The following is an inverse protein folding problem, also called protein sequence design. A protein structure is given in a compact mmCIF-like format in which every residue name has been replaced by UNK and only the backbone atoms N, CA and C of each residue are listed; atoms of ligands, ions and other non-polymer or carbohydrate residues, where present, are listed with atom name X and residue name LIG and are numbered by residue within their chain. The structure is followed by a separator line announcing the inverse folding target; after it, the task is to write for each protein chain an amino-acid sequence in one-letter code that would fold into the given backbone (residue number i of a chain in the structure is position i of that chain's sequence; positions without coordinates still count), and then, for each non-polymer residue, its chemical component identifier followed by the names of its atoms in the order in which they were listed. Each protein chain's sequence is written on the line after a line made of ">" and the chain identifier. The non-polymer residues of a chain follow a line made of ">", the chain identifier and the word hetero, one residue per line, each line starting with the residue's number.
data_IF_410422934068
#
_entry.id   IF_410422934068
#
_cell.length_a   1.000
_cell.length_b   1.000
_cell.length_c   1.000
_cell.angle_alpha   90.00
_cell.angle_beta   90.00
_cell.angle_gamma   90.00
#
_symmetry.space_group_name_H-M   'P 1'
#
loop_
_entity.id
_entity.type
_entity.pdbx_description
1 polymer ?
#
# COMPACT_ATOMS: atom_id res chain seq x y z
N UNK A 1 -5.34 34.17 1.44
CA UNK A 1 -4.55 34.20 2.11
C UNK A 1 -5.28 33.22 3.39
N UNK A 2 -5.03 32.04 3.47
CA UNK A 2 -5.87 31.19 4.75
C UNK A 2 -4.60 30.88 5.15
N UNK A 3 -4.16 31.01 6.80
CA UNK A 3 -2.46 30.84 7.13
C UNK A 3 -3.33 29.37 7.94
N UNK A 4 -1.88 28.64 7.18
CA UNK A 4 -2.15 27.15 8.01
C UNK A 4 -1.63 27.55 9.40
N UNK A 5 -2.44 27.32 10.69
CA UNK A 5 -2.32 27.10 11.79
C UNK A 5 -1.79 25.60 12.16
N UNK A 6 -0.32 26.10 11.89
CA UNK A 6 0.21 24.68 12.61
C UNK A 6 0.88 24.34 13.78
N UNK A 7 -0.29 23.70 14.75
CA UNK A 7 -0.30 23.71 16.19
C UNK A 7 0.38 22.46 16.13
N UNK A 8 1.55 22.81 17.21
CA UNK A 8 2.29 21.64 18.16
C UNK A 8 1.57 20.52 18.54
N UNK A 9 1.71 19.39 18.63
CA UNK A 9 1.17 18.14 19.46
C UNK A 9 1.45 18.48 20.87
N UNK A 10 1.96 19.30 21.40
CA UNK A 10 2.03 20.08 23.09
C UNK A 10 0.83 21.37 22.87
N UNK A 11 0.64 21.96 21.86
CA UNK A 11 -0.38 22.85 21.89
C UNK A 11 -1.98 22.09 21.67
N UNK A 12 -2.07 20.91 20.75
CA UNK A 12 -3.25 19.84 20.65
C UNK A 12 -3.42 19.71 22.41
N UNK A 13 -2.58 18.82 22.95
CA UNK A 13 -2.57 18.34 24.05
C UNK A 13 -3.27 19.38 25.34
N UNK A 14 -2.72 20.56 25.23
CA UNK A 14 -3.22 21.84 26.32
C UNK A 14 -4.76 22.24 26.25
N UNK A 15 -5.18 22.07 24.69
CA UNK A 15 -6.35 22.39 24.12
C UNK A 15 -7.25 21.52 24.38
N UNK A 16 -6.86 19.97 24.74
CA UNK A 16 -7.71 19.14 25.31
C UNK A 16 -7.73 19.05 26.46
N UNK A 17 -7.05 19.81 27.61
CA UNK A 17 -7.28 20.14 28.91
C UNK A 17 -7.85 21.18 29.31
N UNK A 18 -8.12 21.67 28.29
CA UNK A 18 -8.95 23.37 28.43
C UNK A 18 -10.16 23.03 28.29
N UNK A 19 -10.94 21.73 28.17
CA UNK A 19 -12.63 21.68 28.47
C UNK A 19 -13.33 21.40 26.81
N UNK A 20 -12.61 20.68 25.73
CA UNK A 20 -13.40 20.42 24.89
C UNK A 20 -14.56 18.94 25.22
N UNK A 21 -15.51 19.40 26.00
CA UNK A 21 -16.02 18.43 26.44
C UNK A 21 -16.87 18.05 25.21
N UNK A 22 -17.62 16.34 24.76
CA UNK A 22 -18.57 16.51 23.72
C UNK A 22 -20.05 17.03 24.29
N UNK A 23 -20.74 17.45 23.19
CA UNK A 23 -21.98 17.90 23.76
C UNK A 23 -22.40 16.20 23.51
N UNK A 24 -23.30 16.33 24.16
CA UNK A 24 -24.55 15.28 24.49
C UNK A 24 -25.90 15.33 24.60
N UNK A 25 -26.88 15.38 23.28
CA UNK A 25 -27.00 15.19 23.47
C UNK A 25 -28.40 14.26 23.25
N UNK A 26 -29.98 14.03 23.84
CA UNK A 26 -30.94 13.05 23.56
C UNK A 26 -31.82 13.03 22.50
N UNK A 27 -31.63 11.99 21.27
CA UNK A 27 -32.74 12.35 20.61
C UNK A 27 -33.19 10.61 20.86
N UNK A 28 -34.83 10.81 20.81
CA UNK A 28 -35.19 9.94 20.21
C UNK A 28 -35.01 8.53 21.23
N UNK A 29 -34.68 8.68 22.43
CA UNK A 29 -34.27 8.10 23.73
C UNK A 29 -32.69 7.11 23.38
N UNK A 30 -32.19 7.27 22.68
CA UNK A 30 -30.66 7.50 22.18
C UNK A 30 -29.76 8.31 22.60
N UNK A 31 -28.77 8.08 23.24
CA UNK A 31 -27.32 9.67 23.54
C UNK A 31 -26.87 9.66 22.43
N UNK A 32 -26.41 10.82 21.30
CA UNK A 32 -25.94 11.13 20.52
C UNK A 32 -24.76 12.14 20.96
N UNK A 33 -23.74 11.58 20.87
CA UNK A 33 -22.45 12.24 21.50
C UNK A 33 -21.44 12.55 19.77
N UNK A 34 -22.09 14.34 20.17
CA UNK A 34 -21.15 14.75 18.91
C UNK A 34 -20.11 15.71 19.40
N UNK A 35 -19.13 15.33 18.62
CA UNK A 35 -17.47 15.75 19.05
C UNK A 35 -17.50 17.30 18.43
N UNK A 36 -16.85 17.95 18.39
CA UNK A 36 -16.28 18.99 17.51
C UNK A 36 -15.88 18.60 16.68
N UNK A 37 -15.34 19.81 15.88
CA UNK A 37 -15.07 19.23 14.42
C UNK A 37 -13.21 19.72 15.02
N UNK A 38 -13.19 20.49 15.45
CA UNK A 38 -11.69 20.74 15.90
C UNK A 38 -11.29 19.57 16.85
N UNK A 39 -11.56 18.77 17.75
CA UNK A 39 -11.61 17.79 18.63
C UNK A 39 -11.18 16.54 17.19
N UNK A 40 -12.01 16.12 16.22
CA UNK A 40 -12.39 15.14 15.56
C UNK A 40 -10.97 15.08 13.99
N UNK A 41 -10.62 16.60 14.06
CA UNK A 41 -9.05 17.11 13.19
C UNK A 41 -8.13 16.87 14.24
N UNK A 42 -7.92 17.17 15.59
CA UNK A 42 -7.30 16.90 16.50
C UNK A 42 -6.79 15.17 16.84
N UNK A 43 -8.34 14.60 16.83
CA UNK A 43 -7.70 12.63 16.73
C UNK A 43 -7.22 12.29 15.27
N UNK A 44 -7.97 12.52 14.27
CA UNK A 44 -7.64 12.38 12.39
C UNK A 44 -5.78 12.38 12.49
N UNK A 45 -5.21 14.00 12.94
CA UNK A 45 -3.77 14.48 12.90
C UNK A 45 -3.13 13.02 14.07
N UNK A 46 -3.63 12.88 15.16
CA UNK A 46 -3.02 12.39 16.03
C UNK A 46 -2.88 10.27 15.64
N UNK A 47 -4.01 9.92 15.16
CA UNK A 47 -4.34 8.67 13.78
C UNK A 47 -2.78 8.72 12.90
N UNK A 48 -2.86 9.90 12.14
CA UNK A 48 -2.05 9.77 10.67
C UNK A 48 -0.80 9.93 11.32
N UNK A 49 -0.08 10.62 12.18
CA UNK A 49 0.97 10.76 13.05
C UNK A 49 1.23 9.49 13.85
N UNK A 50 0.53 9.11 14.26
CA UNK A 50 0.55 7.68 15.25
C UNK A 50 1.03 6.29 13.75
N UNK A 51 0.01 6.54 13.17
CA UNK A 51 0.16 5.57 11.75
C UNK A 51 1.51 5.39 10.93
N UNK A 52 1.60 7.59 10.92
CA UNK A 52 3.51 7.18 10.24
C UNK A 52 4.69 6.56 11.35
N UNK A 53 4.55 6.95 12.37
CA UNK A 53 5.81 7.02 13.07
C UNK A 53 5.57 5.11 13.28
N UNK A 54 4.67 4.33 13.25
CA UNK A 54 3.92 2.92 13.12
C UNK A 54 5.17 2.46 11.79
N UNK A 55 4.71 3.06 10.84
CA UNK A 55 5.30 2.63 9.17
C UNK A 55 6.50 2.44 9.34
N UNK A 56 7.30 3.80 9.58
CA UNK A 56 8.03 4.08 9.44
C UNK A 56 9.17 3.11 10.39
N UNK A 57 8.84 3.01 12.13
CA UNK A 57 9.63 2.20 12.58
C UNK A 57 9.88 1.12 12.31
N UNK A 58 8.29 0.23 11.76
CA UNK A 58 8.65 -0.88 11.60
C UNK A 58 9.54 -1.47 10.11
N UNK A 59 9.24 -0.69 9.07
CA UNK A 59 10.21 -0.61 7.72
C UNK A 59 11.32 -0.92 8.46
N UNK A 60 11.43 0.42 9.27
CA UNK A 60 13.55 0.39 9.59
C UNK A 60 13.49 -1.29 10.31
N UNK A 61 12.46 -1.74 11.32
CA UNK A 61 13.00 -3.18 11.54
C UNK A 61 13.27 -3.78 10.79
N UNK A 62 12.25 -4.11 10.05
CA UNK A 62 12.29 -5.37 9.15
C UNK A 62 13.50 -4.90 7.67
N UNK A 63 13.81 -3.83 7.46
CA UNK A 63 15.00 -3.61 6.55
C UNK A 63 16.16 -3.90 7.01
N UNK A 64 16.58 -3.49 8.37
CA UNK A 64 17.19 -4.05 9.39
C UNK A 64 17.76 -5.37 9.27
N UNK A 65 16.61 -6.21 10.00
CA UNK A 65 16.05 -7.80 9.91
C UNK A 65 16.87 -8.29 8.62
N UNK A 66 16.07 -8.22 7.44
CA UNK A 66 16.09 -8.33 6.38
C UNK A 66 17.17 -8.01 5.27
N UNK A 67 18.38 -7.73 5.56
CA UNK A 67 19.70 -6.51 4.90
C UNK A 67 20.80 -7.70 4.74
N UNK A 68 21.17 -8.43 6.29
CA UNK A 68 22.10 -9.95 5.71
C UNK A 68 21.78 -10.75 4.10
N UNK A 69 20.40 -10.82 4.40
CA UNK A 69 19.45 -11.78 3.25
C UNK A 69 19.58 -10.83 2.01
N UNK A 70 18.91 -9.62 2.23
CA UNK A 70 18.67 -8.46 0.78
C UNK A 70 20.13 -8.27 0.19
N UNK A 71 21.52 -8.84 0.95
CA UNK A 71 22.45 -7.92 0.35
C UNK A 71 22.98 -9.77 -0.70
N UNK A 72 22.67 -10.81 -0.14
CA UNK A 72 23.02 -12.32 -0.86
C UNK A 72 22.10 -12.11 -2.17
N UNK A 73 20.11 -11.75 -1.71
CA UNK A 73 19.75 -11.88 -3.13
C UNK A 73 20.36 -10.40 -4.38
N UNK A 74 20.88 -9.31 -3.69
CA UNK A 74 21.62 -8.41 -4.65
C UNK A 74 22.83 -9.10 -4.96
N UNK A 75 23.43 -9.89 -4.87
CA UNK A 75 24.52 -10.61 -5.11
C UNK A 75 24.22 -11.66 -6.42
N UNK A 76 22.97 -12.53 -5.61
CA UNK A 76 22.88 -13.39 -7.23
C UNK A 76 21.79 -12.75 -8.21
N UNK A 77 21.04 -11.68 -7.98
CA UNK A 77 20.79 -11.01 -9.32
C UNK A 77 21.43 -10.72 -9.74
N UNK A 78 22.54 -9.50 -9.44
CA UNK A 78 23.91 -9.33 -10.13
C UNK A 78 24.60 -10.32 -11.28
N UNK A 79 24.81 -11.81 -10.38
CA UNK A 79 25.72 -12.52 -11.18
C UNK A 79 24.73 -13.25 -12.43
N UNK A 80 23.30 -13.42 -12.22
CA UNK A 80 22.66 -14.00 -13.03
C UNK A 80 21.93 -13.28 -14.56
N UNK A 81 22.24 -12.10 -14.24
CA UNK A 81 22.21 -11.23 -15.52
C UNK A 81 22.46 -10.02 -15.47
N UNK A 82 23.05 -9.22 -16.38
CA UNK A 82 23.56 -7.76 -16.44
C UNK A 82 22.41 -6.94 -16.35
N UNK A 83 22.41 -5.44 -15.78
CA UNK A 83 22.07 -4.68 -15.39
C UNK A 83 21.71 -4.41 -13.79
N UNK A 84 21.00 -3.57 -13.22
CA UNK A 84 20.65 -2.91 -12.31
C UNK A 84 20.38 -3.96 -11.27
N UNK A 85 20.12 -4.30 -9.88
CA UNK A 85 20.20 -4.77 -9.01
C UNK A 85 18.55 -4.61 -8.81
N UNK A 86 17.60 -3.48 -8.88
CA UNK A 86 16.84 -2.47 -8.44
C UNK A 86 15.83 -2.35 -9.95
N UNK A 87 15.00 -2.64 -9.93
CA UNK A 87 13.78 -1.69 -11.15
C UNK A 87 12.82 -1.08 -10.09
N UNK A 88 12.85 0.13 -11.00
CA UNK A 88 11.91 1.51 -10.78
C UNK A 88 10.69 1.21 -11.60
N UNK A 89 9.37 1.40 -11.08
CA UNK A 89 8.36 1.54 -12.02
C UNK A 89 7.31 2.69 -11.54
N UNK A 90 6.89 3.42 -12.58
CA UNK A 90 6.21 4.71 -12.35
C UNK A 90 5.22 4.21 -11.79
N UNK A 91 4.46 4.52 -10.77
CA UNK A 91 3.49 4.20 -9.78
C UNK A 91 2.65 5.76 -9.69
N UNK A 92 0.98 5.48 -9.31
CA UNK A 92 0.63 6.50 -8.86
C UNK A 92 0.42 6.49 -7.69
N UNK A 93 0.63 7.52 -6.50
CA UNK A 93 0.43 7.54 -5.05
C UNK A 93 -0.55 8.54 -4.52
N UNK A 94 -0.29 8.86 -3.44
CA UNK A 94 -1.08 9.97 -2.68
C UNK A 94 -1.87 11.30 -3.84
N UNK A 95 -3.64 10.91 -3.75
CA UNK A 95 -4.13 12.40 -4.73
C UNK A 95 -3.33 12.37 -6.01
N UNK A 96 -2.94 11.40 -6.89
CA UNK A 96 -2.21 11.17 -7.84
C UNK A 96 -0.55 11.55 -8.06
N UNK A 97 -0.14 12.09 -7.06
CA UNK A 97 1.26 12.04 -7.94
C UNK A 97 1.82 10.91 -7.87
N UNK A 98 2.68 10.97 -9.50
CA UNK A 98 3.72 9.89 -9.63
C UNK A 98 4.54 9.54 -8.36
N UNK A 99 5.20 8.42 -8.22
CA UNK A 99 6.22 8.20 -7.27
C UNK A 99 6.93 6.87 -7.92
N UNK A 100 8.14 6.56 -7.64
CA UNK A 100 8.89 5.13 -8.28
C UNK A 100 8.90 4.74 -7.48
N UNK A 101 7.92 3.26 -7.61
CA UNK A 101 8.23 1.90 -6.67
C UNK A 101 9.49 1.15 -6.74
N UNK A 102 10.02 0.74 -5.95
CA UNK A 102 11.20 0.15 -5.54
C UNK A 102 11.17 -1.34 -5.71
N UNK A 103 11.75 -2.19 -6.19
CA UNK A 103 11.58 -3.77 -6.78
C UNK A 103 13.17 -4.10 -6.15
N UNK A 104 13.52 -5.76 -5.92
CA UNK A 104 14.38 -6.23 -6.67
C UNK A 104 14.22 -6.72 -8.15
N UNK A 105 14.84 -6.89 -8.98
CA UNK A 105 14.64 -7.18 -10.35
C UNK A 105 14.34 -8.38 -10.11
N UNK A 106 13.39 -9.18 -10.93
CA UNK A 106 12.85 -10.38 -11.03
C UNK A 106 13.04 -10.74 -12.39
N UNK A 107 12.92 -9.63 -13.58
CA UNK A 107 12.67 -9.94 -15.59
C UNK A 107 13.99 -9.28 -15.25
N UNK A 108 14.02 -10.24 -16.83
CA UNK A 108 14.88 -9.74 -17.97
C UNK A 108 15.28 -8.18 -17.75
N UNK A 109 16.19 -7.80 -18.32
CA UNK A 109 16.14 -6.27 -18.95
C UNK A 109 15.45 -6.11 -20.22
N UNK A 110 14.54 -5.22 -19.84
CA UNK A 110 13.25 -4.26 -21.20
C UNK A 110 12.02 -5.31 -21.33
N UNK A 111 12.10 -6.19 -19.88
CA UNK A 111 10.55 -6.83 -20.31
C UNK A 111 9.36 -6.33 -20.06
N UNK A 112 9.55 -5.17 -19.62
CA UNK A 112 8.02 -4.39 -19.48
C UNK A 112 8.07 -3.50 -20.85
N UNK A 113 8.76 -4.03 -21.85
CA UNK A 113 8.32 -3.06 -23.18
C UNK A 113 6.95 -3.89 -24.28
N UNK A 114 6.53 -5.08 -23.13
CA UNK A 114 5.12 -5.82 -23.58
C UNK A 114 4.10 -5.71 -22.93
N UNK A 115 3.73 -6.70 -22.43
CA UNK A 115 2.56 -6.21 -21.73
C UNK A 115 2.97 -5.74 -19.87
N UNK A 116 2.04 -5.14 -19.49
CA UNK A 116 2.27 -4.54 -17.85
C UNK A 116 1.87 -5.37 -16.87
N UNK A 117 1.25 -6.86 -17.39
CA UNK A 117 0.64 -7.86 -17.17
C UNK A 117 1.77 -8.51 -16.65
N UNK A 118 1.81 -9.24 -16.20
CA UNK A 118 2.60 -10.72 -15.36
C UNK A 118 1.18 -11.76 -15.47
N UNK A 119 1.11 -12.96 -16.66
CA UNK A 119 0.45 -13.78 -16.69
C UNK A 119 0.73 -15.48 -16.34
N UNK A 120 0.42 -15.39 -15.42
CA UNK A 120 1.21 -17.42 -14.88
C UNK A 120 2.31 -16.91 -13.97
N UNK A 121 2.52 -18.48 -13.42
CA UNK A 121 3.65 -18.31 -12.55
C UNK A 121 4.97 -18.68 -13.27
N UNK A 122 4.90 -18.76 -14.53
CA UNK A 122 5.65 -19.59 -15.48
C UNK A 122 6.33 -18.24 -16.77
N UNK A 123 6.05 -16.92 -16.64
CA UNK A 123 6.42 -15.94 -17.77
C UNK A 123 7.98 -15.45 -17.94
N UNK A 124 8.12 -16.34 -19.33
CA UNK A 124 9.32 -16.64 -19.67
C UNK A 124 10.15 -15.17 -19.47
N UNK A 125 10.22 -14.03 -19.42
CA UNK A 125 10.98 -12.53 -18.83
C UNK A 125 11.06 -13.58 -17.62
N UNK A 126 10.77 -13.94 -16.76
CA UNK A 126 11.57 -13.99 -15.52
C UNK A 126 12.66 -15.09 -15.00
N UNK A 127 13.69 -14.40 -14.35
CA UNK A 127 14.87 -15.08 -14.05
C UNK A 127 14.94 -16.05 -13.16
N UNK A 128 15.43 -16.93 -12.99
CA UNK A 128 15.68 -18.20 -12.38
C UNK A 128 15.85 -17.50 -10.93
N UNK A 129 16.68 -16.58 -10.28
CA UNK A 129 16.75 -15.79 -8.98
C UNK A 129 14.90 -15.19 -9.14
N UNK A 130 15.01 -14.68 -10.22
CA UNK A 130 13.41 -14.23 -9.90
C UNK A 130 12.09 -14.52 -9.89
N UNK A 131 12.35 -16.03 -10.35
CA UNK A 131 11.26 -16.77 -9.53
C UNK A 131 11.19 -17.31 -8.58
N UNK A 132 12.11 -17.65 -7.32
CA UNK A 132 12.34 -17.78 -6.31
C UNK A 132 11.65 -16.56 -5.48
N UNK A 133 12.30 -15.61 -5.72
CA UNK A 133 11.75 -14.00 -5.05
C UNK A 133 10.63 -13.64 -4.80
N UNK A 134 9.70 -13.75 -6.29
CA UNK A 134 8.50 -13.76 -6.44
C UNK A 134 7.45 -14.83 -5.63
N UNK A 135 7.91 -15.94 -6.07
CA UNK A 135 7.40 -16.90 -5.12
C UNK A 135 7.18 -16.84 -3.61
N UNK A 136 8.30 -15.85 -3.24
CA UNK A 136 7.60 -15.58 -1.67
C UNK A 136 8.05 -14.18 -0.91
N UNK A 137 7.34 -13.00 -2.39
CA UNK A 137 7.04 -11.67 -2.63
C UNK A 137 8.90 -11.61 -2.33
N UNK A 138 9.57 -11.26 -1.92
CA UNK A 138 10.91 -10.58 -1.85
C UNK A 138 11.13 -9.70 -2.60
N UNK A 139 10.85 -10.08 -3.62
CA UNK A 139 10.86 -8.79 -4.35
C UNK A 139 10.58 -7.15 -4.27
N UNK A 140 9.41 -7.59 -3.45
CA UNK A 140 8.64 -6.24 -2.97
C UNK A 140 9.39 -6.01 -1.44
N UNK A 141 10.17 -6.29 -0.95
CA UNK A 141 11.18 -5.84 0.29
C UNK A 141 11.66 -4.49 0.02
N UNK A 142 12.52 -3.95 -0.68
CA UNK A 142 12.82 -2.89 -0.88
C UNK A 142 11.92 -1.81 -0.92
N UNK A 143 10.62 -1.78 -1.25
CA UNK A 143 9.07 -0.99 -0.65
C UNK A 143 9.15 -0.28 0.25
N UNK A 144 9.56 -1.08 1.34
CA UNK A 144 10.08 -0.52 2.55
C UNK A 144 10.48 0.81 2.33
N UNK A 145 11.45 0.94 1.80
CA UNK A 145 12.56 2.39 1.72
C UNK A 145 11.28 3.28 0.97
N UNK A 146 10.48 2.88 0.12
CA UNK A 146 9.22 3.68 -0.19
C UNK A 146 8.51 3.88 0.80
N UNK A 147 8.52 3.38 1.89
CA UNK A 147 7.84 3.56 3.34
C UNK A 147 8.60 4.68 3.92
N UNK A 148 9.38 4.75 3.98
CA UNK A 148 10.41 5.19 5.06
C UNK A 148 10.59 6.73 4.60
N UNK A 149 10.71 6.75 2.91
CA UNK A 149 10.93 8.04 2.13
C UNK A 149 9.25 8.98 2.19
N UNK A 150 8.27 8.04 2.28
CA UNK A 150 6.89 9.06 2.56
C UNK A 150 5.95 8.94 1.41
N UNK A 151 6.55 7.42 0.14
CA UNK A 151 5.87 7.79 -0.65
C UNK A 151 4.36 6.65 -0.67
N UNK A 152 4.61 5.59 0.28
CA UNK A 152 4.12 4.52 0.48
C UNK A 152 3.75 4.34 2.31
N UNK A 153 2.71 3.60 2.62
CA UNK A 153 2.50 3.24 3.60
C UNK A 153 2.89 1.60 3.98
N UNK A 154 2.84 0.82 4.82
CA UNK A 154 2.71 -0.80 5.11
C UNK A 154 1.21 -0.98 4.60
N UNK A 155 0.30 -0.57 5.14
CA UNK A 155 -0.94 -0.81 4.62
C UNK A 155 -1.84 0.44 4.10
N UNK A 156 -3.06 0.02 3.13
CA UNK A 156 -3.04 0.97 2.41
C UNK A 156 -3.15 0.43 0.83
N UNK A 157 -4.20 1.00 -0.39
CA UNK A 157 -4.76 0.36 -1.42
C UNK A 157 -3.02 0.06 -2.11
N UNK A 158 -3.07 -1.00 -2.93
CA UNK A 158 -1.63 -1.24 -3.97
C UNK A 158 -1.47 -0.20 -4.91
N UNK A 159 -0.22 0.34 -5.41
CA UNK A 159 -0.41 1.34 -6.34
C UNK A 159 -0.34 0.62 -7.65
N UNK A 160 -0.87 1.68 -8.28
CA UNK A 160 -1.38 1.27 -9.66
C UNK A 160 -0.48 1.73 -10.91
N UNK A 161 -0.31 1.51 -11.99
CA UNK A 161 0.50 2.37 -12.87
C UNK A 161 -0.49 3.23 -13.37
N UNK A 162 -0.09 4.34 -13.82
CA UNK A 162 -0.87 5.44 -14.90
C UNK A 162 -1.28 4.77 -15.68
N UNK A 163 -1.40 4.25 -16.37
CA UNK A 163 -2.30 3.36 -17.80
C UNK A 163 -3.45 2.85 -17.23
N UNK A 164 -3.48 2.16 -16.30
CA UNK A 164 -5.31 1.91 -15.76
C UNK A 164 -5.84 3.00 -14.61
N UNK A 165 -4.72 3.97 -14.05
CA UNK A 165 -5.36 4.95 -13.32
C UNK A 165 -6.22 6.06 -14.34
N UNK A 166 -5.84 5.79 -14.99
CA UNK A 166 -6.58 6.65 -16.07
C UNK A 166 -7.72 6.19 -17.09
N UNK A 167 -8.12 4.86 -16.71
CA UNK A 167 -9.14 4.09 -16.53
C UNK A 167 -10.63 4.58 -15.48
N UNK A 168 -9.71 5.33 -14.01
CA UNK A 168 -10.61 4.81 -13.12
C UNK A 168 -11.72 6.01 -13.21
N UNK A 169 -13.09 5.79 -12.68
CA UNK A 169 -13.73 6.37 -12.62
C UNK A 169 -13.48 7.62 -11.38
N UNK A 170 -14.72 8.84 -11.49
CA UNK A 170 -14.47 9.65 -10.37
C UNK A 170 -14.59 8.90 -8.64
N UNK A 171 -15.77 7.92 -8.73
CA UNK A 171 -15.82 6.98 -7.30
C UNK A 171 -14.18 6.31 -7.22
N UNK A 172 -13.92 5.84 -8.04
CA UNK A 172 -12.87 5.08 -8.05
C UNK A 172 -11.83 5.62 -7.47
N UNK A 173 -11.35 6.39 -7.99
CA UNK A 173 -10.39 7.89 -7.69
C UNK A 173 -10.17 8.15 -6.69
N UNK A 174 -11.05 8.00 -5.27
CA UNK A 174 -11.50 7.84 -4.36
C UNK A 174 -10.15 7.65 -3.74
N UNK A 175 -9.81 6.26 -4.14
CA UNK A 175 -8.94 5.54 -3.36
C UNK A 175 -7.60 5.94 -3.23
N UNK A 176 -7.19 7.13 -4.26
CA UNK A 176 -6.13 7.89 -4.44
C UNK A 176 -5.95 8.66 -3.15
N UNK A 177 -6.93 9.26 -2.26
CA UNK A 177 -6.90 10.37 -1.38
C UNK A 177 -5.50 9.62 0.33
N UNK A 178 -5.68 8.95 -0.14
CA UNK A 178 -4.85 7.92 0.65
C UNK A 178 -3.24 7.67 0.59
N UNK A 179 -2.03 7.49 1.48
CA UNK A 179 -1.01 6.63 1.10
C UNK A 179 -1.32 5.44 0.28
N UNK A 180 -0.97 5.03 -0.83
CA UNK A 180 -0.61 3.17 -1.69
C UNK A 180 0.33 2.94 -0.40
N UNK A 181 -0.22 1.07 -0.36
CA UNK A 181 0.49 0.50 0.78
C UNK A 181 0.98 -0.37 0.11
N UNK A 182 1.82 -1.34 0.72
CA UNK A 182 2.93 -2.98 0.41
C UNK A 182 1.34 -4.01 0.52
N UNK A 183 0.71 -4.25 1.33
CA UNK A 183 -0.39 -4.98 1.58
C UNK A 183 -1.91 -4.43 1.64
N UNK A 184 -2.64 -5.18 1.31
CA UNK A 184 -3.96 -4.65 1.45
C UNK A 184 -5.26 -5.76 1.59
N UNK A 185 -6.54 -5.62 1.89
CA UNK A 185 -7.54 -6.69 1.61
C UNK A 185 -7.87 -7.10 -0.14
N UNK A 186 -7.44 -6.12 -0.97
CA UNK A 186 -7.16 -6.61 -2.30
C UNK A 186 -6.24 -7.60 -2.28
N UNK A 187 -5.32 -7.08 -1.87
CA UNK A 187 -4.01 -7.90 -2.59
C UNK A 187 -4.02 -9.59 -2.03
N UNK A 188 -4.86 -9.58 -0.48
CA UNK A 188 -5.04 -10.81 0.30
C UNK A 188 -5.81 -11.97 -0.52
N UNK A 189 -7.15 -10.83 -1.54
CA UNK A 189 -8.32 -11.68 -1.90
C UNK A 189 -8.05 -12.06 -3.46
N UNK A 190 -6.98 -11.23 -3.94
CA UNK A 190 -6.35 -11.65 -5.20
C UNK A 190 -4.84 -12.06 -5.10
N UNK A 191 -4.12 -13.08 -3.74
CA UNK A 191 -3.08 -13.72 -3.83
C UNK A 191 -2.73 -13.99 -4.66
N UNK A 192 -3.09 -14.69 -5.73
CA UNK A 192 -2.84 -15.85 -6.91
C UNK A 192 -3.85 -14.95 -7.99
N UNK A 193 -3.40 -13.46 -8.20
CA UNK A 193 -4.11 -12.76 -9.71
C UNK A 193 -2.95 -13.59 -10.64
N UNK A 194 -2.36 -13.85 -10.65
CA UNK A 194 -1.53 -14.38 -11.81
C UNK A 194 -2.24 -15.37 -12.36
N UNK A 195 -2.47 -16.36 -11.27
CA UNK A 195 -2.93 -17.47 -11.89
C UNK A 195 -4.39 -17.21 -12.63
N UNK A 196 -5.90 -16.50 -11.80
CA UNK A 196 -6.69 -16.12 -12.34
C UNK A 196 -6.45 -15.59 -13.69
N UNK A 197 -5.36 -14.47 -13.90
CA UNK A 197 -5.14 -14.30 -15.42
C UNK A 197 -4.97 -15.18 -16.24
N UNK A 198 -4.19 -16.39 -16.31
CA UNK A 198 -3.59 -16.94 -16.78
C UNK A 198 -4.76 -17.85 -17.61
N UNK A 199 -5.96 -18.02 -17.02
CA UNK A 199 -7.26 -18.96 -16.88
C UNK A 199 -7.80 -17.97 -17.58
N UNK A 200 -8.17 -16.59 -17.61
CA UNK A 200 -8.75 -15.64 -19.22
C UNK A 200 -8.11 -15.68 -19.99
N UNK A 201 -9.22 -15.71 -21.34
CA UNK A 201 -9.09 -15.75 -22.64
C UNK A 201 -8.71 -13.89 -23.29
N UNK A 202 -8.91 -13.31 -22.85
CA UNK A 202 -8.31 -11.94 -22.52
C UNK A 202 -7.78 -11.79 -21.60
N UNK A 203 -6.77 -12.01 -21.00
CA UNK A 203 -6.20 -11.06 -19.53
C UNK A 203 -6.22 -10.13 -19.19
N UNK A 204 -5.85 -9.20 -20.13
CA UNK A 204 -6.14 -7.54 -20.33
C UNK A 204 -7.83 -7.01 -19.86
N UNK A 205 -8.25 -7.26 -20.84
CA UNK A 205 -9.93 -7.68 -20.55
C UNK A 205 -10.27 -7.82 -19.30
N UNK A 206 -10.24 -9.17 -18.75
CA UNK A 206 -10.29 -9.41 -17.50
C UNK A 206 -9.86 -8.77 -16.22
N UNK A 207 -8.29 -7.90 -16.27
CA UNK A 207 -8.14 -7.39 -15.44
C UNK A 207 -8.97 -5.57 -15.35
N UNK A 208 -9.21 -5.30 -16.52
CA UNK A 208 -9.41 -4.18 -16.35
C UNK A 208 -11.03 -4.04 -15.97
N UNK A 209 -12.09 -5.39 -16.46
CA UNK A 209 -13.38 -5.09 -16.60
C UNK A 209 -13.90 -5.91 -15.36
N UNK A 210 -13.02 -6.61 -14.53
CA UNK A 210 -13.40 -7.44 -13.35
C UNK A 210 -12.23 -7.51 -12.12
N UNK A 211 -11.04 -7.41 -12.30
CA UNK A 211 -10.27 -7.43 -11.50
C UNK A 211 -10.11 -6.38 -10.80
N UNK A 212 -9.76 -5.06 -11.82
CA UNK A 212 -9.58 -4.21 -10.70
C UNK A 212 -10.68 -3.02 -10.19
N UNK A 213 -11.90 -3.25 -10.69
CA UNK A 213 -13.18 -2.57 -10.36
C UNK A 213 -13.22 -3.48 -8.99
N UNK A 214 -13.50 -4.66 -8.49
CA UNK A 214 -13.30 -5.99 -7.54
C UNK A 214 -12.27 -5.03 -6.62
N UNK A 215 -11.21 -5.28 -6.69
CA UNK A 215 -10.29 -4.94 -5.96
C UNK A 215 -10.25 -3.31 -5.12
N UNK A 216 -10.54 -2.58 -6.17
CA UNK A 216 -11.11 -1.48 -6.07
C UNK A 216 -12.64 -1.05 -4.67
N UNK A 217 -13.26 -1.64 -5.27
CA UNK A 217 -14.22 -1.94 -4.27
C UNK A 217 -14.04 -2.33 -2.71
N UNK A 218 -13.33 -3.57 -2.65
CA UNK A 218 -11.96 -4.22 -1.52
C UNK A 218 -11.44 -2.92 -0.72
N UNK A 219 -11.19 -2.34 -1.35
CA UNK A 219 -10.33 -1.16 -0.66
C UNK A 219 -10.89 0.49 -0.24
N UNK A 220 -12.16 0.35 -1.29
CA UNK A 220 -13.06 1.81 -0.59
C UNK A 220 -13.56 1.41 0.87
N UNK A 221 -13.87 -0.37 0.40
CA UNK A 221 -14.37 -0.56 1.95
C UNK A 221 -13.40 -0.50 3.26
N UNK A 222 -12.17 -0.79 3.19
CA UNK A 222 -11.13 -0.21 3.81
C UNK A 222 -11.09 1.25 4.71
N UNK A 223 -10.83 2.07 3.43
CA UNK A 223 -11.06 3.49 3.62
C UNK A 223 -12.42 3.66 4.27
N UNK A 224 -13.33 3.23 4.31
CA UNK A 224 -14.60 3.59 5.45
C UNK A 224 -14.24 3.62 6.95
N UNK A 225 -13.32 2.32 7.28
CA UNK A 225 -13.15 2.55 8.55
C UNK A 225 -11.79 2.15 8.70
N UNK A 226 -10.68 2.89 8.31
CA UNK A 226 -9.35 3.11 8.56
C UNK A 226 -8.68 2.76 10.07
N UNK A 227 -7.78 2.58 10.54
CA UNK A 227 -7.43 2.13 12.06
C UNK A 227 -6.22 1.17 12.11
N UNK A 228 -5.18 1.68 13.04
CA UNK A 228 -4.42 0.61 13.36
C UNK A 228 -4.49 -0.70 13.65
N UNK A 229 -5.72 -1.08 14.62
CA UNK A 229 -5.99 -2.18 14.57
C UNK A 229 -6.22 -3.14 13.28
N UNK A 230 -7.26 -2.63 12.19
CA UNK A 230 -7.46 -3.17 11.01
C UNK A 230 -6.49 -2.99 10.18
N UNK A 231 -4.81 -2.16 10.33
CA UNK A 231 -3.59 -2.47 9.84
C UNK A 231 -2.84 -3.84 10.60
N UNK A 232 -2.63 -3.83 11.59
CA UNK A 232 -2.21 -5.19 12.31
C UNK A 232 -2.66 -6.52 11.52
N UNK A 233 -4.30 -6.79 12.01
CA UNK A 233 -4.57 -7.54 11.10
C UNK A 233 -4.80 -7.74 9.87
N UNK A 234 -4.43 -7.01 8.75
CA UNK A 234 -4.03 -7.11 7.57
C UNK A 234 -2.60 -7.50 7.12
N UNK A 235 -1.47 -6.83 8.23
CA UNK A 235 -0.24 -7.23 8.26
C UNK A 235 0.05 -9.12 8.56
N UNK A 236 -0.99 -9.22 9.81
CA UNK A 236 -1.08 -10.11 10.32
C UNK A 236 -1.36 -11.22 9.55
N UNK A 237 -2.70 -10.87 8.76
CA UNK A 237 -3.18 -12.05 7.51
C UNK A 237 -2.00 -12.29 6.30
N UNK A 238 -1.46 -11.34 5.89
CA UNK A 238 -0.75 -11.21 4.90
C UNK A 238 0.73 -12.29 5.07
N UNK A 239 1.38 -11.95 6.14
CA UNK A 239 2.23 -12.84 6.86
C UNK A 239 1.70 -14.34 6.95
N UNK A 240 0.65 -14.62 7.22
CA UNK A 240 -0.09 -15.86 7.30
C UNK A 240 -0.01 -16.57 6.12
N UNK A 241 -0.45 -16.02 5.23
CA UNK A 241 -0.72 -16.24 3.96
C UNK A 241 0.54 -16.35 2.95
N UNK A 242 1.16 -15.36 3.15
CA UNK A 242 2.87 -15.75 2.88
C UNK A 242 4.10 -16.93 3.18
N UNK A 243 3.66 -17.52 4.66
CA UNK A 243 4.01 -18.64 5.03
C UNK A 243 3.39 -19.82 5.10
N UNK A 244 2.47 -19.98 4.16
CA UNK A 244 1.12 -20.91 3.81
C UNK A 244 0.40 -21.55 4.67
N UNK A 245 0.12 -20.73 5.64
CA UNK A 245 -1.00 -20.99 6.62
C UNK A 245 -2.02 -20.37 6.36
#
# INVERSE_FOLDING_TARGET
>A
MKGEITLSAREVFLQLRKGLHPKISREEGVFVIEWSEQLKFCLALYEDTMKRTFDICISFLILAVFLPFGLLLTLAIALESRGGVFYLQDRVGKNGKLFKLLKFRSMRPNADKGSQITIGNRDPRITRTGYFIRRFKLDEFPQFINVIIGDMSIVGPRPEVPFYVQMYTEEQRKILSVKPGITDYASLAYFHENEILATAADPQKAYIEEIMPAKIAINQRYLSHPGLIQDLKIIGLTAKKILGF
#
